data_IF_342944841936
#
_entry.id   IF_342944841936
#
_cell.length_a   1.000
_cell.length_b   1.000
_cell.length_c   1.000
_cell.angle_alpha   90.00
_cell.angle_beta   90.00
_cell.angle_gamma   90.00
#
_symmetry.space_group_name_H-M   'P 1'
#
loop_
_entity.id
_entity.type
_entity.pdbx_description
1 polymer ?
#
# COMPACT_ATOMS: atom_id res chain seq x y z
N UNK A 1 -40.22 -43.79 -36.06
CA UNK A 1 -40.24 -43.56 -34.12
C UNK A 1 -38.10 -44.15 -34.11
N UNK A 2 -37.47 -43.28 -33.84
CA UNK A 2 -36.30 -43.83 -32.24
C UNK A 2 -35.06 -42.95 -32.40
N UNK A 3 -34.64 -41.94 -34.02
CA UNK A 3 -33.34 -41.24 -33.95
C UNK A 3 -33.13 -40.14 -33.70
N UNK A 4 -34.46 -39.21 -33.99
CA UNK A 4 -34.15 -37.59 -33.78
C UNK A 4 -34.91 -37.35 -32.42
N UNK A 5 -34.68 -38.02 -30.97
CA UNK A 5 -35.63 -38.37 -29.82
C UNK A 5 -34.16 -38.38 -29.32
N UNK A 6 -32.75 -38.97 -29.69
CA UNK A 6 -31.64 -38.52 -28.77
C UNK A 6 -30.71 -37.51 -28.63
N UNK A 7 -31.35 -36.72 -29.92
CA UNK A 7 -29.84 -35.67 -30.26
C UNK A 7 -30.39 -34.09 -28.97
N UNK A 8 -31.24 -34.44 -28.63
CA UNK A 8 -32.12 -33.03 -28.20
C UNK A 8 -31.27 -33.17 -26.49
N UNK A 9 -30.88 -34.23 -26.13
CA UNK A 9 -30.58 -34.62 -24.45
C UNK A 9 -29.21 -34.25 -24.63
N UNK A 10 -28.13 -34.45 -25.59
CA UNK A 10 -26.79 -34.22 -25.75
C UNK A 10 -26.21 -32.69 -25.78
N UNK A 11 -26.92 -32.05 -26.14
CA UNK A 11 -26.82 -30.57 -26.05
C UNK A 11 -26.77 -29.42 -24.74
N UNK A 12 -27.69 -30.11 -23.73
CA UNK A 12 -27.80 -29.60 -22.65
C UNK A 12 -26.55 -29.35 -21.64
N UNK A 13 -25.83 -30.41 -22.03
CA UNK A 13 -24.44 -30.95 -20.76
C UNK A 13 -24.00 -30.23 -20.94
N UNK A 14 -22.98 -29.11 -22.16
CA UNK A 14 -21.71 -29.17 -22.74
C UNK A 14 -21.86 -27.43 -21.90
N UNK A 15 -22.65 -26.39 -21.16
CA UNK A 15 -22.34 -25.06 -20.86
C UNK A 15 -22.84 -25.36 -19.33
N UNK A 16 -22.62 -26.30 -18.75
CA UNK A 16 -22.26 -26.06 -17.55
C UNK A 16 -21.00 -25.62 -17.20
N UNK A 17 -21.03 -24.26 -17.01
CA UNK A 17 -19.59 -23.25 -16.60
C UNK A 17 -20.26 -23.92 -14.65
N UNK A 18 -18.93 -24.32 -14.46
CA UNK A 18 -18.58 -24.76 -12.68
C UNK A 18 -19.14 -22.89 -12.34
N UNK A 19 -20.11 -23.05 -11.44
CA UNK A 19 -20.53 -22.43 -10.99
C UNK A 19 -19.33 -22.80 -9.32
N UNK A 20 -18.19 -22.47 -9.40
CA UNK A 20 -17.49 -22.39 -8.50
C UNK A 20 -18.02 -21.43 -7.67
N UNK A 21 -18.75 -22.38 -6.52
CA UNK A 21 -18.80 -21.49 -5.15
C UNK A 21 -17.71 -20.84 -4.66
N UNK A 22 -16.90 -19.88 -5.00
CA UNK A 22 -15.68 -19.40 -4.80
C UNK A 22 -15.13 -19.66 -3.31
N UNK A 23 -15.05 -20.42 -2.59
CA UNK A 23 -14.58 -20.85 -2.00
C UNK A 23 -13.65 -19.87 -1.25
N UNK A 24 -13.56 -19.24 -0.11
CA UNK A 24 -12.90 -18.85 0.95
C UNK A 24 -11.51 -19.49 1.22
N UNK A 25 -10.21 -19.02 0.82
CA UNK A 25 -8.92 -19.45 1.22
C UNK A 25 -7.67 -18.37 1.46
N UNK A 26 -6.55 -19.21 1.67
CA UNK A 26 -5.54 -18.29 1.45
C UNK A 26 -4.95 -18.00 0.32
N UNK A 27 -4.36 -16.99 0.10
CA UNK A 27 -3.95 -16.40 -1.26
C UNK A 27 -3.11 -16.38 -0.82
N UNK A 28 -1.75 -16.85 -1.76
CA UNK A 28 -0.46 -15.97 -1.32
C UNK A 28 0.23 -15.73 -2.83
N UNK A 29 0.88 -14.69 -2.46
CA UNK A 29 2.44 -14.26 -3.50
C UNK A 29 3.71 -14.13 -2.93
N UNK A 30 4.35 -15.04 -3.37
CA UNK A 30 5.75 -14.71 -3.09
C UNK A 30 6.69 -13.79 -3.61
N UNK A 31 6.08 -13.24 -4.75
CA UNK A 31 6.99 -12.25 -5.45
C UNK A 31 6.64 -11.09 -5.15
N UNK A 32 5.88 -10.53 -4.32
CA UNK A 32 5.04 -9.49 -3.58
C UNK A 32 4.79 -9.88 -2.43
N UNK A 33 5.41 -11.11 -1.56
CA UNK A 33 5.76 -10.52 -0.40
C UNK A 33 4.44 -11.31 0.45
N UNK A 34 2.78 -11.05 0.18
CA UNK A 34 2.07 -10.71 0.94
C UNK A 34 1.22 -12.49 1.10
N UNK A 35 -0.26 -12.55 1.79
CA UNK A 35 -1.12 -13.37 1.69
C UNK A 35 -2.16 -12.71 2.53
N UNK A 36 -3.35 -12.83 1.82
CA UNK A 36 -4.97 -12.69 2.37
C UNK A 36 -5.76 -13.58 2.16
N UNK A 37 -6.70 -13.79 2.99
CA UNK A 37 -8.14 -14.67 2.73
C UNK A 37 -8.79 -14.33 1.87
N UNK A 38 -9.31 -14.75 0.79
CA UNK A 38 -9.92 -14.38 -0.54
C UNK A 38 -10.66 -15.30 -1.15
N UNK A 39 -11.52 -14.62 -2.08
CA UNK A 39 -12.71 -15.85 -2.55
C UNK A 39 -12.25 -16.17 -4.06
N UNK A 40 -11.41 -17.37 -3.73
CA UNK A 40 -10.37 -17.93 -5.02
C UNK A 40 -9.14 -17.23 -5.67
N UNK A 41 -8.95 -17.33 -6.62
CA UNK A 41 -7.72 -16.82 -6.89
C UNK A 41 -8.08 -15.51 -8.29
N UNK A 42 -6.96 -14.46 -7.87
CA UNK A 42 -7.09 -13.42 -8.58
C UNK A 42 -7.17 -12.54 -10.08
N UNK A 43 -7.64 -11.89 -10.65
CA UNK A 43 -7.11 -11.33 -11.81
C UNK A 43 -6.03 -10.03 -11.39
N UNK A 44 -4.92 -10.66 -12.13
CA UNK A 44 -3.60 -10.28 -11.76
C UNK A 44 -3.41 -9.33 -12.70
N UNK A 45 -2.60 -7.97 -12.73
CA UNK A 45 -2.93 -6.65 -13.37
C UNK A 45 -1.64 -6.40 -13.16
N UNK A 46 -0.40 -5.92 -13.84
CA UNK A 46 0.52 -4.86 -13.91
C UNK A 46 0.47 -3.33 -14.31
N UNK A 47 0.72 -2.81 -13.41
CA UNK A 47 0.63 -1.20 -13.74
C UNK A 47 1.63 -0.42 -13.37
N UNK A 48 1.53 0.99 -13.56
CA UNK A 48 2.37 1.75 -13.31
C UNK A 48 1.48 2.98 -12.44
N UNK A 49 2.18 3.15 -10.87
CA UNK A 49 1.64 3.70 -9.99
C UNK A 49 2.07 4.90 -9.56
N UNK A 50 1.70 6.30 -10.11
CA UNK A 50 2.14 7.50 -10.05
C UNK A 50 1.72 8.31 -8.34
N UNK A 51 3.38 8.43 -8.15
CA UNK A 51 3.53 8.71 -6.45
C UNK A 51 3.02 10.25 -6.00
N UNK A 52 3.13 10.69 -5.46
CA UNK A 52 2.73 12.30 -5.20
C UNK A 52 4.12 13.33 -5.63
N UNK A 53 5.06 12.78 -6.02
CA UNK A 53 5.78 13.41 -6.84
C UNK A 53 6.60 13.28 -7.69
N UNK A 54 5.37 12.71 -8.35
CA UNK A 54 5.22 12.34 -9.73
C UNK A 54 6.08 11.26 -10.66
N UNK A 55 6.89 10.53 -9.77
CA UNK A 55 7.79 9.10 -9.81
C UNK A 55 6.89 8.19 -10.18
N UNK A 56 6.98 7.59 -11.12
CA UNK A 56 5.89 6.25 -11.65
C UNK A 56 6.51 4.64 -11.41
N UNK A 57 6.19 4.40 -10.54
CA UNK A 57 6.51 2.90 -9.48
C UNK A 57 5.79 1.60 -10.30
N UNK A 58 6.51 0.48 -10.56
CA UNK A 58 5.87 -0.99 -10.90
C UNK A 58 5.09 -0.52 -9.79
N UNK A 59 3.87 -1.60 -10.32
CA UNK A 59 2.48 -1.96 -9.32
C UNK A 59 2.02 -3.00 -9.55
N UNK A 60 1.25 -3.85 -9.04
CA UNK A 60 1.09 -5.10 -9.14
C UNK A 60 -0.92 -5.25 -8.76
N UNK A 61 -1.70 -5.35 -9.56
CA UNK A 61 -2.94 -5.08 -8.37
C UNK A 61 -3.60 -6.45 -8.96
N UNK A 62 -4.35 -7.50 -7.65
CA UNK A 62 -4.52 -8.55 -7.64
C UNK A 62 -6.69 -8.28 -7.30
N UNK A 63 -7.38 -8.53 -8.17
CA UNK A 63 -8.71 -8.38 -7.95
C UNK A 63 -9.47 -9.69 -7.55
N UNK A 64 -9.95 -9.72 -6.90
CA UNK A 64 -11.40 -10.72 -6.88
C UNK A 64 -12.94 -10.43 -6.81
N UNK A 65 -13.56 -11.16 -7.21
CA UNK A 65 -15.18 -10.39 -7.13
C UNK A 65 -15.70 -11.77 -6.36
N UNK A 66 -16.79 -11.39 -5.56
CA UNK A 66 -17.64 -12.80 -5.22
C UNK A 66 -19.22 -11.94 -5.45
N UNK A 67 -19.78 -12.52 -6.57
CA UNK A 67 -21.32 -11.85 -6.52
C UNK A 67 -20.89 -10.52 -6.82
N UNK A 68 -21.38 -9.20 -5.77
CA UNK A 68 -21.34 -7.59 -6.25
C UNK A 68 -19.98 -7.01 -5.21
N UNK A 69 -19.62 -8.27 -4.56
CA UNK A 69 -18.84 -7.44 -3.81
C UNK A 69 -17.46 -7.72 -4.43
N UNK A 70 -16.32 -6.29 -4.26
CA UNK A 70 -15.35 -6.40 -5.23
C UNK A 70 -13.80 -6.42 -4.15
N UNK A 71 -12.93 -7.16 -3.88
CA UNK A 71 -11.89 -7.33 -3.40
C UNK A 71 -10.41 -6.44 -4.43
N UNK A 72 -9.80 -5.95 -3.13
CA UNK A 72 -8.25 -5.97 -4.09
C UNK A 72 -7.06 -5.87 -3.47
N UNK A 73 -6.23 -6.62 -3.75
CA UNK A 73 -4.32 -5.83 -2.88
C UNK A 73 -3.76 -5.40 -4.29
N UNK A 74 -3.51 -3.70 -3.81
CA UNK A 74 -2.16 -3.39 -5.00
C UNK A 74 -0.57 -3.32 -4.04
N UNK A 75 0.31 -3.78 -4.70
CA UNK A 75 0.92 -3.62 -4.74
C UNK A 75 2.10 -2.74 -4.87
N UNK A 76 2.83 -1.92 -4.25
CA UNK A 76 3.14 -0.62 -5.24
C UNK A 76 4.97 -1.22 -4.58
N UNK A 77 5.71 -1.32 -5.56
CA UNK A 77 7.38 -1.52 -5.40
C UNK A 77 8.38 0.02 -4.92
N UNK A 78 8.81 0.06 -4.03
CA UNK A 78 9.39 1.30 -4.32
C UNK A 78 10.92 0.98 -4.08
N UNK A 79 11.65 -0.16 -3.43
CA UNK A 79 12.64 -1.00 -3.51
C UNK A 79 13.38 -0.05 -4.19
N UNK A 80 14.02 0.46 -5.03
CA UNK A 80 14.41 1.21 -6.19
C UNK A 80 14.00 2.84 -6.64
N UNK A 81 13.84 3.10 -5.72
CA UNK A 81 12.82 4.82 -5.24
C UNK A 81 13.87 5.81 -6.25
N UNK A 82 15.13 5.51 -5.49
CA UNK A 82 16.73 6.83 -6.06
C UNK A 82 16.36 6.50 -7.35
N UNK A 83 16.79 5.27 -7.39
CA UNK A 83 17.08 5.19 -9.23
C UNK A 83 16.13 5.27 -10.04
N UNK A 84 14.55 5.49 -9.65
CA UNK A 84 13.57 5.60 -9.97
C UNK A 84 13.38 7.33 -10.20
N UNK A 85 13.78 7.73 -9.33
CA UNK A 85 13.57 9.09 -9.06
C UNK A 85 14.70 9.96 -9.84
N UNK A 86 15.64 9.58 -9.97
CA UNK A 86 16.95 9.81 -10.83
C UNK A 86 16.48 9.54 -12.52
N UNK A 87 15.86 8.64 -12.92
CA UNK A 87 15.75 8.18 -14.52
C UNK A 87 14.61 9.06 -15.03
N UNK A 88 13.64 9.51 -14.08
CA UNK A 88 12.14 9.78 -14.29
C UNK A 88 12.41 11.56 -14.34
N UNK A 89 11.66 12.00 -15.20
CA UNK A 89 11.24 13.44 -15.44
C UNK A 89 10.62 14.05 -15.19
N UNK A 90 10.65 14.78 -13.83
CA UNK A 90 9.44 15.50 -12.89
C UNK A 90 9.27 16.58 -13.38
N UNK A 91 7.77 17.21 -12.66
CA UNK A 91 7.65 18.31 -12.56
C UNK A 91 9.27 19.40 -12.09
N UNK A 92 8.51 20.59 -12.67
CA UNK A 92 9.43 21.93 -11.99
C UNK A 92 9.38 21.63 -10.12
N UNK A 93 8.05 21.85 -10.05
CA UNK A 93 7.84 21.69 -8.42
C UNK A 93 8.56 20.54 -7.87
N UNK A 94 9.27 19.55 -8.07
CA UNK A 94 9.22 18.13 -7.82
C UNK A 94 10.93 17.95 -8.20
N UNK A 95 11.47 18.71 -8.03
CA UNK A 95 13.19 18.66 -8.62
C UNK A 95 14.18 18.21 -7.60
N UNK A 96 13.76 18.31 -6.21
CA UNK A 96 14.66 17.87 -5.50
C UNK A 96 14.79 16.98 -4.84
N UNK A 97 16.39 17.02 -4.21
CA UNK A 97 16.97 15.14 -4.57
C UNK A 97 16.59 14.08 -3.37
N UNK A 98 15.79 14.96 -2.25
CA UNK A 98 15.12 14.15 -1.31
C UNK A 98 13.82 13.20 -1.82
N UNK A 99 13.13 13.69 -2.75
CA UNK A 99 12.10 13.50 -3.14
C UNK A 99 12.10 11.59 -3.16
N UNK A 100 12.43 11.05 -3.73
CA UNK A 100 12.44 9.64 -3.55
C UNK A 100 12.61 9.23 -2.19
N UNK A 101 12.86 9.70 -1.26
CA UNK A 101 12.63 9.40 0.40
C UNK A 101 11.13 9.64 0.76
N UNK A 102 10.97 11.15 0.22
CA UNK A 102 9.47 11.42 0.40
C UNK A 102 8.30 10.90 -0.22
N UNK A 103 8.78 10.08 -1.26
CA UNK A 103 7.84 9.50 -1.99
C UNK A 103 7.22 8.00 -1.17
N UNK A 104 8.64 7.58 -0.69
CA UNK A 104 8.68 6.00 0.19
C UNK A 104 7.44 6.53 1.49
N UNK A 105 7.89 7.79 2.12
CA UNK A 105 7.70 8.30 3.50
C UNK A 105 6.04 8.55 3.66
N UNK A 106 5.67 9.19 2.72
CA UNK A 106 4.39 9.91 2.22
C UNK A 106 3.48 8.82 2.13
N UNK A 107 3.94 7.30 1.30
CA UNK A 107 3.20 6.73 0.45
C UNK A 107 1.95 6.43 0.91
N UNK A 108 1.75 6.19 2.32
CA UNK A 108 0.45 5.98 3.24
C UNK A 108 -0.50 6.92 3.12
N UNK A 109 0.01 8.08 3.29
CA UNK A 109 -0.97 9.14 3.40
C UNK A 109 -1.35 9.25 1.92
N UNK A 110 -0.50 9.85 0.89
CA UNK A 110 -0.74 9.64 -0.36
C UNK A 110 -1.73 8.59 -0.76
N UNK A 111 -1.57 7.69 -0.82
CA UNK A 111 -2.23 6.58 -1.01
C UNK A 111 -3.87 6.52 -0.54
N UNK A 112 -4.05 7.00 0.98
CA UNK A 112 -5.54 7.39 1.45
C UNK A 112 -5.97 8.49 1.00
N UNK A 113 -5.02 10.07 0.98
CA UNK A 113 -5.97 10.53 0.13
C UNK A 113 -6.49 10.88 -1.23
N UNK A 114 -5.89 9.88 -1.52
CA UNK A 114 -6.70 9.07 -3.55
C UNK A 114 -8.28 8.83 -2.94
N UNK A 115 -8.41 7.65 -1.83
CA UNK A 115 -9.39 7.63 -1.21
C UNK A 115 -10.14 9.00 -0.96
N UNK A 116 -9.88 9.48 -0.01
CA UNK A 116 -10.29 10.99 0.38
C UNK A 116 -11.33 11.96 -0.56
N UNK A 117 -10.51 11.69 -1.85
CA UNK A 117 -10.80 12.69 -2.85
C UNK A 117 -11.55 12.16 -4.11
N UNK A 118 -11.91 10.71 -3.47
CA UNK A 118 -12.62 10.47 -4.70
C UNK A 118 -14.05 10.82 -4.89
N UNK A 119 -14.72 11.44 -5.65
CA UNK A 119 -16.18 12.23 -6.09
C UNK A 119 -17.16 11.64 -4.89
N UNK A 120 -17.84 12.09 -4.72
CA UNK A 120 -18.94 11.52 -3.38
C UNK A 120 -18.76 10.83 -2.29
N UNK A 121 -17.76 10.70 -2.01
CA UNK A 121 -17.43 9.73 -0.93
C UNK A 121 -17.90 9.93 0.66
N UNK A 122 -18.44 9.77 1.36
CA UNK A 122 -17.87 9.60 2.83
C UNK A 122 -17.25 9.15 3.62
N UNK A 123 -16.36 9.75 3.91
CA UNK A 123 -15.57 8.84 4.76
C UNK A 123 -15.95 8.64 6.28
N UNK A 124 -16.33 7.30 7.12
CA UNK A 124 -16.79 6.90 7.82
C UNK A 124 -15.84 6.63 8.82
N UNK A 125 -14.44 5.94 8.55
CA UNK A 125 -13.41 5.85 9.89
C UNK A 125 -12.35 6.32 8.72
N UNK A 126 -11.48 6.88 9.95
CA UNK A 126 -9.68 7.61 9.04
C UNK A 126 -9.12 7.29 10.31
N UNK A 127 -8.04 6.48 10.50
CA UNK A 127 -7.27 6.01 11.56
C UNK A 127 -6.11 5.89 11.61
N UNK A 128 -4.95 5.66 12.34
CA UNK A 128 -4.08 4.55 12.28
C UNK A 128 -4.32 3.44 12.79
N UNK A 129 -3.66 2.39 12.07
CA UNK A 129 -3.85 0.85 12.07
C UNK A 129 -2.80 0.05 12.11
N UNK A 130 -2.75 -1.43 12.36
CA UNK A 130 -1.80 -2.14 12.31
C UNK A 130 -2.21 -4.00 11.82
N UNK A 131 -1.63 -4.24 11.22
CA UNK A 131 -1.83 -5.50 11.23
C UNK A 131 -0.29 -6.53 10.96
N UNK A 132 -0.27 -7.79 11.93
CA UNK A 132 0.63 -8.48 12.32
C UNK A 132 1.81 -7.75 12.95
N UNK A 133 1.40 -6.63 13.54
CA UNK A 133 2.40 -5.34 14.33
C UNK A 133 2.99 -4.59 12.54
N UNK A 134 3.18 -4.37 11.78
CA UNK A 134 3.24 -3.54 10.77
C UNK A 134 2.18 -2.64 10.71
N UNK A 135 2.63 -1.28 10.80
CA UNK A 135 2.10 -0.34 11.25
C UNK A 135 1.40 0.52 9.77
N UNK A 136 0.03 1.07 9.67
CA UNK A 136 -0.48 1.03 8.82
C UNK A 136 -1.65 1.98 9.21
N UNK A 137 -2.72 2.44 8.33
CA UNK A 137 -3.80 2.94 8.15
C UNK A 137 -4.73 2.52 7.90
N UNK A 138 -6.03 2.99 8.15
CA UNK A 138 -7.11 2.83 8.18
C UNK A 138 -8.02 3.55 7.67
N UNK A 139 -8.93 3.60 6.35
CA UNK A 139 -10.01 3.83 6.00
C UNK A 139 -11.52 3.37 5.73
N UNK A 140 -12.50 3.44 6.09
CA UNK A 140 -14.18 3.15 5.98
C UNK A 140 -14.93 3.97 5.30
N UNK A 141 -15.33 4.07 4.02
CA UNK A 141 -15.94 5.19 2.71
C UNK A 141 -17.35 4.58 3.07
N UNK A 142 -18.49 5.32 2.76
CA UNK A 142 -19.29 5.25 2.05
C UNK A 142 -19.64 5.47 0.35
N UNK A 143 -19.47 4.87 -0.73
CA UNK A 143 -19.83 5.44 -1.66
C UNK A 143 -20.99 6.23 -2.28
N UNK A 144 -20.75 6.49 -3.53
CA UNK A 144 -22.29 7.36 -4.28
C UNK A 144 -23.39 6.20 -4.29
N UNK A 145 -22.57 5.33 -5.03
CA UNK A 145 -24.05 4.06 -4.53
C UNK A 145 -23.89 3.21 -3.14
N UNK A 146 -24.24 4.23 -2.58
CA UNK A 146 -24.21 3.48 -1.12
C UNK A 146 -23.64 2.18 -0.69
N UNK A 147 -22.61 1.08 -1.61
CA UNK A 147 -21.81 0.63 -0.63
C UNK A 147 -20.76 1.44 -0.33
N UNK A 148 -20.03 0.15 0.68
CA UNK A 148 -18.96 0.18 1.67
C UNK A 148 -17.62 0.01 1.37
N UNK A 149 -16.73 0.66 1.38
CA UNK A 149 -15.29 0.15 1.36
C UNK A 149 -14.90 0.57 2.38
N UNK A 150 -13.84 -0.54 2.65
CA UNK A 150 -12.96 -1.11 2.91
C UNK A 150 -11.39 -1.29 3.58
N UNK A 151 -10.59 -0.13 3.34
CA UNK A 151 -8.88 0.10 3.36
C UNK A 151 -7.88 -0.16 4.21
N UNK A 152 -7.31 -1.21 4.26
CA UNK A 152 -6.11 -1.27 4.86
C UNK A 152 -4.68 -0.97 4.02
N UNK A 153 -3.90 -0.12 4.79
CA UNK A 153 -2.99 0.46 3.72
C UNK A 153 -1.75 0.61 4.74
N UNK A 154 -0.63 -0.12 4.30
CA UNK A 154 0.55 -0.72 5.06
C UNK A 154 1.62 -0.36 4.03
N UNK A 155 3.29 -0.33 4.81
CA UNK A 155 4.56 0.30 4.14
C UNK A 155 5.12 -1.27 4.95
N UNK A 156 5.63 -1.91 4.01
CA UNK A 156 6.68 -2.99 4.76
C UNK A 156 7.78 -3.00 3.82
N UNK A 157 8.78 -3.34 4.01
CA UNK A 157 10.07 -3.50 3.28
C UNK A 157 9.96 -2.66 1.96
N UNK A 158 9.78 -1.35 2.05
CA UNK A 158 9.63 -0.79 0.78
C UNK A 158 8.39 -1.21 -0.10
N UNK A 159 7.81 -1.72 0.28
CA UNK A 159 6.49 -2.53 -0.55
C UNK A 159 5.40 -1.54 0.09
N UNK A 160 4.72 -0.70 -0.85
CA UNK A 160 3.13 -0.23 -0.41
C UNK A 160 1.96 -1.74 -0.68
N UNK A 161 1.24 -1.81 0.81
CA UNK A 161 0.50 -2.33 0.14
C UNK A 161 -1.22 -2.01 0.74
N UNK A 162 -1.88 -1.85 -0.23
CA UNK A 162 -3.29 -1.57 0.03
C UNK A 162 -4.28 -2.70 -0.40
N UNK A 163 -4.67 -2.88 0.50
CA UNK A 163 -5.86 -4.49 0.96
C UNK A 163 -7.04 -3.27 0.94
N UNK A 164 -7.73 -3.16 -0.11
CA UNK A 164 -9.04 -2.51 -0.10
C UNK A 164 -10.69 -3.71 -0.24
N UNK A 165 -11.81 -3.03 0.27
CA UNK A 165 -12.93 -4.49 0.15
C UNK A 165 -13.78 -3.70 -0.25
N UNK A 166 -14.92 -3.95 -1.30
CA UNK A 166 -15.99 -2.91 -1.44
C UNK A 166 -17.06 -3.82 -1.50
N UNK A 167 -17.95 -3.46 -0.10
CA UNK A 167 -19.33 -4.84 -0.64
C UNK A 167 -20.53 -3.49 -0.47
N UNK A 168 -21.35 -4.05 -1.29
CA UNK A 168 -22.92 -3.57 -1.53
C UNK A 168 -23.51 -3.05 0.00
N UNK A 169 -24.95 -2.40 -0.35
CA UNK A 169 -25.66 -1.49 0.95
C UNK A 169 -25.90 -2.54 1.39
N UNK A 170 -26.05 -3.15 2.77
CA UNK A 170 -26.83 -3.99 3.54
C UNK A 170 -25.81 -4.92 4.34
N UNK A 171 -25.12 -5.51 3.14
CA UNK A 171 -24.10 -6.50 3.72
C UNK A 171 -23.26 -6.56 4.80
N UNK A 172 -22.70 -7.60 5.25
CA UNK A 172 -21.90 -7.10 6.12
C UNK A 172 -21.16 -7.05 5.87
N UNK A 173 -19.70 -6.25 6.94
CA UNK A 173 -18.66 -5.89 6.44
C UNK A 173 -17.77 -7.42 6.41
N UNK A 174 -16.65 -6.51 5.34
CA UNK A 174 -15.98 -8.34 4.62
C UNK A 174 -14.81 -8.60 5.55
N UNK A 175 -14.99 -8.89 6.92
CA UNK A 175 -13.95 -8.86 7.99
C UNK A 175 -12.66 -10.28 7.70
N UNK A 176 -13.20 -10.99 6.89
CA UNK A 176 -12.29 -12.01 6.66
C UNK A 176 -10.94 -11.52 6.04
N UNK A 177 -11.83 -10.54 4.52
CA UNK A 177 -10.75 -10.04 4.08
C UNK A 177 -9.67 -8.86 4.42
N UNK A 178 -10.60 -7.94 5.57
CA UNK A 178 -9.71 -7.29 5.99
C UNK A 178 -8.81 -7.10 7.07
N UNK A 179 -9.21 -8.44 7.63
CA UNK A 179 -8.23 -8.47 8.98
C UNK A 179 -7.29 -10.15 8.69
N UNK A 180 -7.14 -10.38 7.63
CA UNK A 180 -5.90 -11.41 7.03
C UNK A 180 -4.91 -11.05 6.60
N UNK A 181 -4.72 -9.76 5.80
CA UNK A 181 -3.51 -9.60 5.67
C UNK A 181 -2.12 -9.82 6.31
N UNK A 182 -1.27 -11.05 5.39
CA UNK A 182 0.05 -11.50 6.07
C UNK A 182 1.26 -10.40 5.22
N UNK A 183 2.41 -9.97 6.00
CA UNK A 183 3.41 -9.82 4.99
C UNK A 183 4.64 -11.45 5.45
N UNK A 184 5.23 -11.61 4.42
CA UNK A 184 5.90 -12.33 4.10
C UNK A 184 7.30 -12.47 3.81
N UNK A 185 8.16 -13.49 4.38
CA UNK A 185 9.47 -13.44 4.17
C UNK A 185 10.34 -13.75 2.65
N UNK A 186 11.54 -13.74 2.55
CA UNK A 186 11.68 -14.15 1.38
C UNK A 186 11.23 -16.04 1.23
N UNK A 187 11.18 -16.70 2.44
CA UNK A 187 10.99 -17.95 2.62
C UNK A 187 9.28 -18.11 2.43
N UNK A 188 8.33 -17.72 2.14
CA UNK A 188 6.85 -17.24 1.85
C UNK A 188 6.29 -17.61 3.34
N UNK A 189 7.12 -17.17 4.19
CA UNK A 189 6.57 -17.58 6.08
C UNK A 189 5.85 -16.27 6.40
N UNK A 190 4.77 -16.00 7.41
CA UNK A 190 4.62 -14.98 7.57
C UNK A 190 5.28 -14.56 8.92
N UNK A 191 5.12 -13.04 8.96
CA UNK A 191 6.39 -12.42 9.74
C UNK A 191 5.20 -11.87 10.59
N UNK A 192 5.72 -12.31 11.72
CA UNK A 192 4.82 -11.17 13.25
C UNK A 192 6.29 -10.92 13.96
N UNK A 193 6.43 -9.14 13.68
CA UNK A 193 7.26 -8.56 14.86
C UNK A 193 7.24 -8.60 16.15
N UNK A 194 7.74 -8.28 17.17
CA UNK A 194 7.81 -8.23 18.46
C UNK A 194 7.21 -7.33 19.10
N UNK A 195 7.16 -5.90 18.65
CA UNK A 195 6.86 -4.58 18.43
C UNK A 195 6.18 -3.89 16.88
N UNK A 196 5.74 -2.81 17.56
CA UNK A 196 5.38 -2.57 16.16
C UNK A 196 6.71 -1.94 15.03
N UNK A 197 6.45 -2.67 13.91
CA UNK A 197 7.30 -2.27 13.16
C UNK A 197 6.97 -1.23 12.24
N UNK A 198 7.99 -0.01 12.12
CA UNK A 198 7.74 1.07 11.23
C UNK A 198 8.51 0.70 9.92
N UNK A 199 8.10 1.10 8.83
CA UNK A 199 9.50 0.86 7.58
C UNK A 199 10.30 1.84 7.52
N UNK A 200 11.63 1.17 7.43
CA UNK A 200 12.80 2.01 7.10
C UNK A 200 13.72 1.89 5.47
N UNK A 201 13.85 3.33 5.32
CA UNK A 201 14.37 4.08 4.32
C UNK A 201 15.51 3.07 3.61
N UNK A 202 15.22 2.89 2.89
CA UNK A 202 16.75 1.59 1.96
C UNK A 202 17.73 2.80 2.63
N UNK A 203 19.02 1.54 2.74
CA UNK A 203 20.45 2.52 3.01
C UNK A 203 20.77 3.52 1.39
N UNK A 204 20.94 4.58 2.17
CA UNK A 204 21.59 5.44 1.10
C UNK A 204 22.61 4.76 0.46
N UNK A 205 22.72 4.28 -0.85
CA UNK A 205 24.00 3.64 -1.62
C UNK A 205 25.26 5.35 -1.24
N UNK A 206 25.97 4.92 -0.47
CA UNK A 206 27.21 5.28 -0.66
C UNK A 206 28.08 5.76 -1.62
N UNK A 207 27.74 6.75 -2.76
CA UNK A 207 28.40 6.91 -3.63
C UNK A 207 29.90 6.67 -3.71
N UNK A 208 30.74 6.24 -3.62
CA UNK A 208 32.41 6.18 -3.49
C UNK A 208 32.83 7.62 -3.57
N UNK A 209 32.72 8.44 -2.57
CA UNK A 209 33.58 9.78 -2.32
C UNK A 209 34.91 9.38 -2.13
N UNK A 210 35.51 9.22 -3.70
CA UNK A 210 36.98 8.73 -3.86
C UNK A 210 37.94 9.42 -3.15
N UNK A 211 38.83 9.12 -2.32
CA UNK A 211 39.74 9.30 -1.73
C UNK A 211 40.28 10.32 -2.42
N UNK A 212 40.72 11.51 -2.04
CA UNK A 212 41.41 12.40 -2.02
C UNK A 212 42.02 13.16 -0.61
N UNK A 213 42.46 12.50 0.17
CA UNK A 213 44.14 12.91 1.22
C UNK A 213 44.97 13.57 0.28
N UNK A 214 45.16 15.22 0.51
CA UNK A 214 46.02 15.62 0.43
C UNK A 214 46.15 16.82 0.39
N UNK A 215 46.72 17.19 1.83
CA UNK A 215 47.20 18.71 2.08
C UNK A 215 46.83 20.19 1.85
N UNK A 216 46.32 20.52 2.60
CA UNK A 216 46.92 21.88 3.77
C UNK A 216 45.95 22.75 3.14
N UNK A 217 46.36 23.99 3.83
CA UNK A 217 46.44 24.55 5.55
C UNK A 217 45.52 25.33 6.30
N UNK A 218 46.27 25.01 7.70
CA UNK A 218 45.21 25.68 8.68
C UNK A 218 45.20 27.59 8.72
N UNK A 219 44.40 28.06 8.69
CA UNK A 219 44.14 29.55 8.75
C UNK A 219 43.10 30.18 8.39
N UNK A 220 42.43 30.69 9.41
CA UNK A 220 41.77 31.82 9.38
C UNK A 220 40.07 32.18 8.59
N UNK A 221 38.54 32.98 9.99
CA UNK A 221 38.18 33.49 9.24
C UNK A 221 36.59 32.94 9.12
N UNK A 222 35.74 32.81 10.32
CA UNK A 222 34.55 32.66 9.84
C UNK A 222 33.86 33.54 10.35
N UNK A 223 32.89 33.79 9.11
CA UNK A 223 31.76 34.73 9.27
C UNK A 223 30.63 34.24 10.11
N UNK A 224 30.26 35.36 11.16
CA UNK A 224 29.31 35.12 12.02
C UNK A 224 28.02 35.65 10.97
N UNK A 225 26.90 34.94 11.30
CA UNK A 225 25.42 35.55 10.92
C UNK A 225 24.35 34.41 10.95
N UNK A 226 23.66 34.35 12.06
CA UNK A 226 22.32 33.80 11.88
C UNK A 226 21.77 34.12 13.10
N UNK A 227 20.41 34.91 12.77
CA UNK A 227 19.65 35.39 13.92
C UNK A 227 19.10 34.44 15.28
N UNK A 228 18.68 34.48 16.51
CA UNK A 228 18.12 33.28 17.36
C UNK A 228 16.98 33.65 17.42
N UNK A 229 16.38 32.57 16.71
CA UNK A 229 15.16 32.00 16.68
C UNK A 229 14.88 31.61 18.61
N UNK A 230 13.94 32.68 18.85
CA UNK A 230 13.57 32.50 20.32
C UNK A 230 12.61 31.30 20.06
N UNK A 231 12.90 30.29 21.13
CA UNK A 231 12.17 28.97 21.79
C UNK A 231 12.78 28.46 22.87
N UNK A 232 12.56 29.28 23.91
CA UNK A 232 12.56 28.77 25.07
C UNK A 232 12.13 27.18 25.85
N UNK A 233 12.47 26.75 26.72
CA UNK A 233 11.85 25.37 27.53
C UNK A 233 10.63 25.42 27.78
N UNK A 234 9.69 24.49 27.43
CA UNK A 234 8.23 24.09 27.96
C UNK A 234 8.17 24.17 28.88
N UNK A 235 7.88 24.16 29.82
CA UNK A 235 7.37 24.02 31.73
C UNK A 235 6.48 22.99 31.50
N UNK A 236 6.95 21.71 31.63
CA UNK A 236 5.55 20.90 32.12
C UNK A 236 4.99 21.37 33.39
N UNK A 237 3.30 21.22 33.22
CA UNK A 237 2.85 21.81 33.55
C UNK A 237 2.37 20.73 34.99
N UNK A 238 2.18 20.44 36.23
CA UNK A 238 2.03 19.75 36.98
C UNK A 238 0.55 18.83 36.63
N UNK A 239 0.12 17.39 36.89
CA UNK A 239 -0.81 17.12 37.13
C UNK A 239 -1.96 17.34 37.69
N UNK A 240 -3.29 17.48 37.53
CA UNK A 240 -4.45 17.91 38.52
C UNK A 240 -4.63 16.99 39.32
N UNK A 241 -4.65 17.63 40.80
CA UNK A 241 -5.34 17.19 41.88
C UNK A 241 -6.89 16.63 41.68
N UNK A 242 -7.16 15.48 42.42
CA UNK A 242 -8.31 15.03 42.59
C UNK A 242 -9.52 16.10 42.58
#
# INVERSE_FOLDING_TARGET
MSLVRIVAAACVVLVAWPLFAQEWGRYENLDDRFAVSAPGQPAIEKIKWKSEYDSMFPATVYRWQQGPNRYTASVVDYSESEAIYTANHHSEDFQAPMYWQIDILGSIQYAATQYRQKPGVKVTFDAFHYINLVTGHELQLTNPDQSRTYVGIYLHENRLYIFDATVVKGMPPPLIFQQSPEFLDAEGKSIRYRTYYFNRLPEPRLGGRGGRGAGGPAGAGGPQGAPPGGGGPIQRGAPPQR
#
